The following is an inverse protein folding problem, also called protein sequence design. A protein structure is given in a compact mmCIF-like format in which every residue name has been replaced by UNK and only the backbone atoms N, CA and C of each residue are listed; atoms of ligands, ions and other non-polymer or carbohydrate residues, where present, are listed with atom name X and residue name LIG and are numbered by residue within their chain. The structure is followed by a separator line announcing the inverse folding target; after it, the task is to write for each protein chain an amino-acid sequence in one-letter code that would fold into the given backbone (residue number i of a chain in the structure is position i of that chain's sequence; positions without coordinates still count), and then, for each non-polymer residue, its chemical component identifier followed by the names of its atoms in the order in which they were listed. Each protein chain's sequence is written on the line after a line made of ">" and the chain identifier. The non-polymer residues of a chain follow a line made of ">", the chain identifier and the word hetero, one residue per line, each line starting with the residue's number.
data_IF_700538795306
#
_entry.id   IF_700538795306
#
_cell.length_a   1.000
_cell.length_b   1.000
_cell.length_c   1.000
_cell.angle_alpha   90.00
_cell.angle_beta   90.00
_cell.angle_gamma   90.00
#
_symmetry.space_group_name_H-M   'P 1'
#
loop_
_entity.id
_entity.type
_entity.pdbx_description
1 polymer ?
#
# COMPACT_ATOMS: atom_id res chain seq x y z
N UNK A 1 38.20 -64.51 26.11
CA UNK A 1 38.12 -63.21 25.25
C UNK A 1 38.43 -62.35 26.66
N UNK A 2 39.90 -61.53 26.38
CA UNK A 2 40.75 -60.87 26.85
C UNK A 2 39.53 -59.53 27.12
N UNK A 3 39.47 -58.96 28.65
CA UNK A 3 39.16 -57.86 29.19
C UNK A 3 39.45 -56.98 28.01
N UNK A 4 40.91 -56.64 27.31
CA UNK A 4 40.93 -55.59 26.14
C UNK A 4 40.12 -55.53 25.13
N UNK A 5 39.59 -56.84 24.47
CA UNK A 5 38.95 -56.88 23.22
C UNK A 5 37.31 -56.36 23.83
N UNK A 6 36.68 -56.63 24.83
CA UNK A 6 35.71 -56.40 24.63
C UNK A 6 35.48 -54.76 24.86
N UNK A 7 36.65 -54.27 25.34
CA UNK A 7 36.65 -52.56 25.77
C UNK A 7 36.73 -52.11 24.55
N UNK A 8 37.41 -52.62 23.12
CA UNK A 8 37.81 -52.61 21.87
C UNK A 8 36.96 -52.18 21.66
N UNK A 9 35.80 -53.25 21.64
CA UNK A 9 34.23 -53.50 21.21
C UNK A 9 33.06 -52.47 21.26
N UNK A 10 33.37 -51.97 22.50
CA UNK A 10 32.63 -51.01 23.32
C UNK A 10 33.26 -49.87 22.36
N UNK A 11 34.49 -49.10 22.50
CA UNK A 11 34.50 -47.87 21.98
C UNK A 11 33.98 -47.74 20.77
N UNK A 12 34.09 -48.76 19.74
CA UNK A 12 34.13 -49.26 18.58
C UNK A 12 32.60 -48.98 17.84
N UNK A 13 31.39 -49.04 18.91
CA UNK A 13 30.29 -49.16 18.88
C UNK A 13 29.69 -47.93 19.28
N UNK A 14 30.35 -47.33 20.15
CA UNK A 14 30.21 -46.03 20.78
C UNK A 14 30.35 -44.77 19.81
N UNK A 15 31.44 -44.85 19.01
CA UNK A 15 31.89 -44.20 17.63
C UNK A 15 31.39 -44.52 17.01
N UNK A 16 30.38 -45.54 16.00
CA UNK A 16 29.86 -45.94 14.99
C UNK A 16 28.45 -45.11 15.49
N UNK A 17 27.74 -44.57 16.40
CA UNK A 17 26.42 -44.34 17.42
C UNK A 17 26.94 -42.60 17.21
N UNK A 18 28.08 -42.24 17.55
CA UNK A 18 28.59 -41.13 17.26
C UNK A 18 28.09 -40.35 15.72
N UNK A 19 28.89 -41.37 14.93
CA UNK A 19 28.90 -41.12 13.41
C UNK A 19 27.52 -40.96 13.00
N UNK A 20 26.63 -42.15 13.57
CA UNK A 20 25.55 -42.14 12.62
C UNK A 20 24.48 -41.13 13.54
N UNK A 21 25.00 -40.35 14.42
CA UNK A 21 23.87 -39.21 14.94
C UNK A 21 24.30 -38.08 14.41
N UNK A 22 25.28 -37.67 13.59
CA UNK A 22 25.57 -36.87 12.68
C UNK A 22 24.22 -36.24 12.35
N UNK A 23 23.75 -34.89 12.78
CA UNK A 23 22.48 -34.27 11.90
C UNK A 23 22.47 -34.19 10.05
N UNK A 24 21.71 -34.95 9.63
CA UNK A 24 21.46 -34.69 8.11
C UNK A 24 21.75 -33.53 7.71
N UNK A 25 22.66 -32.61 7.36
CA UNK A 25 23.04 -31.36 6.86
C UNK A 25 21.21 -30.76 6.44
N UNK A 26 21.46 -29.69 7.49
CA UNK A 26 20.52 -28.87 6.93
C UNK A 26 20.69 -28.04 5.64
N UNK A 27 19.89 -28.09 4.64
CA UNK A 27 20.08 -27.34 3.46
C UNK A 27 20.35 -25.81 4.17
N UNK A 28 21.11 -25.30 4.27
CA UNK A 28 21.36 -23.58 4.11
C UNK A 28 19.85 -23.33 3.44
N UNK A 29 19.50 -22.11 4.77
CA UNK A 29 18.02 -21.66 4.37
C UNK A 29 16.75 -22.03 4.26
N UNK A 30 16.72 -23.67 4.52
CA UNK A 30 15.73 -24.13 5.37
C UNK A 30 15.48 -24.89 6.77
N UNK A 31 14.99 -23.57 7.20
CA UNK A 31 14.82 -23.73 8.65
C UNK A 31 13.20 -24.32 8.92
N UNK A 32 12.96 -25.22 9.40
CA UNK A 32 12.21 -26.63 10.10
C UNK A 32 10.98 -25.72 10.63
N UNK A 33 11.39 -24.50 11.27
CA UNK A 33 10.97 -24.00 12.22
C UNK A 33 10.21 -22.30 11.35
N UNK A 34 10.12 -22.26 10.15
CA UNK A 34 9.23 -20.70 9.35
C UNK A 34 8.00 -21.02 10.39
N UNK A 35 7.53 -20.09 11.05
CA UNK A 35 6.47 -19.47 11.71
C UNK A 35 5.74 -19.50 10.31
N UNK A 36 4.22 -20.19 9.95
CA UNK A 36 3.56 -20.08 8.70
C UNK A 36 3.64 -18.63 8.45
N UNK A 37 3.58 -17.74 8.03
CA UNK A 37 3.62 -16.12 7.58
C UNK A 37 2.27 -15.79 8.01
N UNK A 38 1.64 -15.56 8.96
CA UNK A 38 0.70 -15.35 9.02
C UNK A 38 0.28 -14.16 9.09
N UNK A 39 -0.75 -13.26 8.17
CA UNK A 39 -1.09 -11.71 7.59
C UNK A 39 -1.58 -11.37 9.10
N UNK A 40 -1.13 -10.35 9.28
CA UNK A 40 -2.26 -9.55 10.43
C UNK A 40 -3.62 -9.18 9.56
N UNK A 41 -4.84 -9.49 10.85
CA UNK A 41 -5.78 -8.71 10.21
C UNK A 41 -5.71 -6.88 10.05
N UNK A 42 -5.84 -6.60 9.15
CA UNK A 42 -5.74 -4.59 8.73
C UNK A 42 -7.02 -4.39 9.75
N UNK A 43 -6.84 -3.19 10.29
CA UNK A 43 -7.72 -2.47 11.48
C UNK A 43 -9.24 -2.73 10.54
N UNK A 44 -10.34 -2.88 11.19
CA UNK A 44 -11.50 -3.00 10.73
C UNK A 44 -11.91 -3.75 9.36
N UNK A 45 -11.05 -4.11 9.15
CA UNK A 45 -10.92 -5.15 8.02
C UNK A 45 -11.95 -7.05 8.38
N UNK A 46 -12.61 -7.24 7.70
CA UNK A 46 -13.19 -8.77 7.64
C UNK A 46 -12.08 -9.81 6.36
N UNK A 47 -11.54 -10.93 6.71
CA UNK A 47 -11.35 -11.60 5.90
C UNK A 47 -12.17 -12.53 4.99
N UNK A 48 -12.81 -12.48 3.39
CA UNK A 48 -13.23 -12.99 2.74
C UNK A 48 -12.65 -14.23 1.86
N UNK A 49 -12.89 -15.64 2.36
CA UNK A 49 -12.37 -16.45 1.50
C UNK A 49 -13.12 -16.52 0.10
N UNK A 50 -11.85 -17.35 -0.40
CA UNK A 50 -12.18 -17.50 -2.23
C UNK A 50 -13.19 -18.13 -2.73
N UNK A 51 -14.32 -17.70 -3.05
CA UNK A 51 -15.39 -18.61 -3.19
C UNK A 51 -15.91 -18.33 -4.77
N UNK A 52 -17.31 -18.83 -5.39
CA UNK A 52 -17.52 -18.88 -6.25
C UNK A 52 -19.63 -18.15 -6.28
N UNK A 53 -19.55 -17.16 -7.29
CA UNK A 53 -21.11 -17.22 -6.95
C UNK A 53 -21.60 -16.93 -8.21
N UNK A 54 -22.87 -17.23 -8.15
CA UNK A 54 -23.67 -16.64 -9.57
C UNK A 54 -23.91 -14.89 -9.73
N UNK A 55 -23.86 -14.43 -10.84
CA UNK A 55 -23.71 -13.19 -11.20
C UNK A 55 -25.01 -12.87 -11.59
N UNK A 56 -26.09 -12.37 -11.88
CA UNK A 56 -27.04 -11.85 -13.21
C UNK A 56 -27.96 -12.42 -12.76
N UNK A 57 -29.22 -11.91 -13.45
CA UNK A 57 -30.49 -12.25 -13.57
C UNK A 57 -30.77 -13.90 -13.21
N UNK A 58 -31.63 -14.15 -11.86
CA UNK A 58 -32.38 -15.10 -11.47
C UNK A 58 -33.71 -15.45 -12.06
N UNK A 59 -34.25 -16.71 -12.61
CA UNK A 59 -35.55 -17.11 -12.86
C UNK A 59 -36.56 -16.24 -12.54
N UNK A 60 -36.42 -15.86 -10.80
CA UNK A 60 -37.27 -15.48 -10.08
C UNK A 60 -37.43 -13.55 -10.52
N UNK A 61 -36.77 -12.99 -11.39
CA UNK A 61 -37.04 -11.62 -12.04
C UNK A 61 -38.41 -11.72 -13.09
N UNK A 62 -39.20 -11.39 -12.39
CA UNK A 62 -40.13 -11.34 -13.12
C UNK A 62 -40.43 -10.43 -14.49
N UNK A 63 -39.46 -9.56 -14.41
CA UNK A 63 -39.17 -8.73 -15.35
C UNK A 63 -37.70 -9.04 -16.13
N UNK A 64 -37.06 -10.04 -16.07
CA UNK A 64 -36.15 -10.59 -16.83
C UNK A 64 -35.94 -10.18 -18.11
N UNK A 65 -35.29 -9.43 -18.67
CA UNK A 65 -34.56 -9.41 -19.94
C UNK A 65 -33.80 -10.40 -20.32
N UNK A 66 -34.78 -11.77 -21.15
CA UNK A 66 -34.08 -12.94 -21.83
C UNK A 66 -32.69 -12.48 -22.76
N UNK A 67 -31.66 -11.40 -22.08
CA UNK A 67 -30.29 -11.02 -22.75
C UNK A 67 -29.88 -11.51 -21.46
N UNK A 68 -30.11 -11.27 -20.19
CA UNK A 68 -29.41 -11.15 -18.82
C UNK A 68 -28.96 -12.55 -18.57
N UNK A 69 -27.84 -13.62 -19.50
CA UNK A 69 -27.55 -14.83 -19.14
C UNK A 69 -26.56 -14.57 -17.26
N UNK A 70 -27.37 -15.53 -16.55
CA UNK A 70 -26.31 -15.68 -15.31
C UNK A 70 -24.40 -16.31 -15.66
N UNK A 71 -23.78 -15.74 -14.86
CA UNK A 71 -22.43 -16.00 -15.13
C UNK A 71 -21.68 -16.49 -13.86
N UNK A 72 -20.96 -17.79 -14.01
CA UNK A 72 -20.74 -18.24 -12.51
C UNK A 72 -18.91 -17.57 -12.46
N UNK A 73 -18.81 -16.57 -11.31
CA UNK A 73 -17.89 -15.51 -11.07
C UNK A 73 -17.09 -16.29 -9.99
N UNK A 74 -15.95 -16.17 -9.99
CA UNK A 74 -14.91 -16.75 -8.78
C UNK A 74 -14.37 -16.10 -8.62
N UNK A 75 -14.20 -15.37 -7.49
CA UNK A 75 -13.30 -14.08 -6.47
C UNK A 75 -12.36 -14.98 -5.67
N UNK A 76 -11.10 -14.12 -5.70
CA UNK A 76 -9.83 -15.31 -4.57
C UNK A 76 -10.17 -14.28 -3.25
N UNK A 77 -9.32 -14.62 -2.49
CA UNK A 77 -9.44 -14.49 -0.67
C UNK A 77 -9.14 -12.94 -1.28
N UNK A 78 -9.57 -11.93 -0.45
CA UNK A 78 -9.44 -10.34 -0.35
C UNK A 78 -9.82 -10.00 0.90
N UNK A 79 -9.41 -9.11 1.87
CA UNK A 79 -9.55 -8.03 2.83
C UNK A 79 -10.92 -7.28 2.91
N UNK A 80 -12.04 -7.58 3.58
CA UNK A 80 -12.97 -5.73 3.26
C UNK A 80 -13.35 -5.30 4.14
N UNK A 81 -13.68 -3.91 4.20
CA UNK A 81 -14.37 -3.17 5.81
C UNK A 81 -15.57 -4.08 6.14
N UNK A 82 -15.33 -3.99 6.99
CA UNK A 82 -16.10 -4.84 8.42
C UNK A 82 -17.57 -3.69 7.69
N UNK A 83 -17.98 -2.47 7.74
CA UNK A 83 -19.02 -1.79 7.66
C UNK A 83 -18.78 -0.51 6.80
N UNK A 84 -19.59 -0.11 5.89
CA UNK A 84 -19.66 1.17 5.76
C UNK A 84 -19.26 2.19 5.69
N UNK A 85 -18.22 3.08 4.90
CA UNK A 85 -17.87 4.26 4.84
C UNK A 85 -18.96 5.15 5.51
N UNK A 86 -18.79 5.96 6.52
CA UNK A 86 -19.42 7.08 6.30
C UNK A 86 -18.90 8.29 5.83
N UNK A 87 -20.16 9.07 5.60
CA UNK A 87 -19.40 10.36 4.76
C UNK A 87 -18.41 11.14 5.66
N UNK A 88 -17.94 11.00 7.11
CA UNK A 88 -17.26 11.89 7.47
C UNK A 88 -15.83 11.57 7.27
N UNK A 89 -15.77 10.01 7.27
CA UNK A 89 -14.31 9.05 7.10
C UNK A 89 -13.88 9.28 5.72
N UNK A 90 -15.13 9.59 4.56
CA UNK A 90 -15.00 9.61 3.50
C UNK A 90 -14.21 11.41 3.18
N UNK A 91 -14.61 12.35 3.93
CA UNK A 91 -14.84 13.51 3.69
C UNK A 91 -12.87 13.70 4.46
N UNK A 92 -12.49 13.22 5.52
CA UNK A 92 -11.03 12.89 6.14
C UNK A 92 -10.19 12.73 4.59
N UNK A 93 -10.25 11.35 4.10
CA UNK A 93 -9.82 11.39 3.13
C UNK A 93 -9.71 12.03 1.80
N UNK A 94 -10.86 12.79 1.41
CA UNK A 94 -10.61 14.05 0.51
C UNK A 94 -9.87 14.95 1.10
N UNK A 95 -9.76 15.39 2.41
CA UNK A 95 -9.02 16.39 2.35
C UNK A 95 -7.48 15.82 2.90
N UNK A 96 -7.32 14.85 2.91
CA UNK A 96 -5.92 13.85 3.13
C UNK A 96 -5.36 14.59 1.38
N UNK A 97 -6.25 13.97 0.69
CA UNK A 97 -5.94 13.93 -0.84
C UNK A 97 -5.82 14.96 -1.48
N UNK A 98 -6.42 16.65 -0.77
CA UNK A 98 -6.39 17.97 -0.96
C UNK A 98 -5.33 18.53 -0.31
N UNK A 99 -4.40 18.44 0.65
CA UNK A 99 -3.55 18.74 1.85
C UNK A 99 -2.40 17.93 0.68
N UNK A 100 -2.39 16.76 0.30
CA UNK A 100 -1.19 16.26 -0.29
C UNK A 100 -0.92 16.62 -1.51
N UNK A 101 -2.01 17.51 -2.53
CA UNK A 101 -1.53 17.86 -3.48
C UNK A 101 -1.11 19.45 -3.58
N UNK A 102 -2.13 20.11 -2.45
CA UNK A 102 -1.80 21.38 -2.15
C UNK A 102 -0.16 21.57 -1.73
N UNK A 103 0.39 20.58 -0.87
CA UNK A 103 1.64 20.45 -0.43
C UNK A 103 2.81 20.44 -1.72
N UNK A 104 2.34 19.28 -2.24
CA UNK A 104 3.50 19.13 -3.27
C UNK A 104 3.34 20.28 -4.55
N UNK A 105 2.05 21.19 -4.53
CA UNK A 105 2.35 22.13 -5.49
C UNK A 105 2.89 22.89 -5.11
N UNK A 106 3.11 23.29 -3.72
CA UNK A 106 3.88 24.74 -2.76
C UNK A 106 5.01 24.42 -3.33
N UNK A 107 5.45 23.21 -2.78
CA UNK A 107 7.02 22.67 -2.39
C UNK A 107 7.90 22.58 -4.15
N UNK A 108 6.64 22.39 -4.78
CA UNK A 108 7.21 22.57 -6.86
C UNK A 108 7.49 24.33 -6.86
N UNK A 109 6.50 25.09 -6.51
CA UNK A 109 6.45 26.44 -6.88
C UNK A 109 7.37 27.13 -6.01
N UNK A 110 7.80 26.49 -5.06
CA UNK A 110 8.86 27.10 -4.25
C UNK A 110 8.14 28.62 -3.01
N UNK A 111 6.94 28.72 -3.14
CA UNK A 111 6.38 29.31 -2.29
C UNK A 111 6.29 29.94 -1.20
N UNK A 112 6.82 28.69 -0.32
CA UNK A 112 6.76 28.54 1.21
C UNK A 112 8.08 28.14 1.94
N UNK A 113 9.16 27.98 1.04
CA UNK A 113 10.28 27.72 1.15
C UNK A 113 10.06 25.48 1.83
N UNK A 114 10.67 24.95 0.47
CA UNK A 114 10.50 23.23 0.83
C UNK A 114 10.63 23.17 2.53
N UNK A 115 11.78 23.45 3.25
CA UNK A 115 11.85 22.79 4.72
C UNK A 115 10.44 22.66 5.45
N UNK A 116 9.57 23.71 5.47
CA UNK A 116 8.22 23.38 6.18
C UNK A 116 7.51 22.35 5.61
N UNK A 117 7.45 21.94 4.27
CA UNK A 117 5.91 21.13 3.74
C UNK A 117 6.70 20.00 3.75
N UNK A 118 8.05 19.52 3.77
CA UNK A 118 8.36 18.36 3.69
C UNK A 118 9.53 17.98 4.88
N UNK A 119 9.74 16.62 5.19
CA UNK A 119 10.49 16.22 6.28
C UNK A 119 11.88 15.39 5.49
N UNK A 120 11.88 15.82 4.37
CA UNK A 120 12.85 15.67 3.11
C UNK A 120 14.55 16.61 3.93
N UNK A 121 15.60 15.77 4.57
CA UNK A 121 16.76 17.18 5.04
C UNK A 121 18.25 16.29 4.31
N UNK A 122 18.35 16.41 3.20
CA UNK A 122 19.31 15.88 2.52
C UNK A 122 20.67 16.92 2.52
N UNK A 123 21.80 17.30 2.92
CA UNK A 123 22.61 17.94 2.79
C UNK A 123 23.06 17.89 1.37
N UNK A 124 23.32 16.75 1.39
CA UNK A 124 24.30 16.52 -0.21
C UNK A 124 23.43 16.53 -1.61
N UNK A 125 22.25 16.56 -1.26
CA UNK A 125 21.41 16.49 -2.93
C UNK A 125 20.20 17.29 -1.94
N UNK A 126 20.43 18.34 -1.80
CA UNK A 126 19.32 19.70 -1.71
C UNK A 126 17.90 19.37 -2.49
N UNK A 127 16.56 19.53 -2.00
CA UNK A 127 15.66 19.27 -2.87
C UNK A 127 15.52 20.80 -3.98
N UNK A 128 16.34 21.49 -4.25
CA UNK A 128 16.50 21.93 -5.49
C UNK A 128 17.26 21.39 -6.74
N UNK A 129 18.15 19.99 -6.33
CA UNK A 129 18.96 19.58 -7.61
C UNK A 129 18.13 18.27 -7.60
N UNK A 130 16.12 18.27 -7.23
CA UNK A 130 15.83 16.69 -7.59
C UNK A 130 14.94 17.14 -8.91
N UNK A 131 15.04 15.90 -9.35
CA UNK A 131 13.66 16.02 -10.61
C UNK A 131 12.37 16.03 -10.47
N UNK A 132 11.66 16.58 -11.26
CA UNK A 132 10.20 16.45 -10.76
C UNK A 132 9.65 15.10 -10.24
N UNK A 133 10.10 14.01 -10.68
CA UNK A 133 9.61 12.49 -10.49
C UNK A 133 10.25 12.65 -8.64
N UNK A 134 11.30 12.87 -8.59
CA UNK A 134 12.24 12.66 -7.30
C UNK A 134 11.51 13.58 -6.05
N UNK A 135 10.81 14.75 -6.30
CA UNK A 135 10.32 15.95 -5.91
C UNK A 135 8.58 15.00 -5.84
N UNK A 136 8.19 14.71 -6.54
CA UNK A 136 6.99 13.74 -6.43
C UNK A 136 6.68 12.78 -5.02
N UNK A 137 8.44 12.28 -5.05
CA UNK A 137 8.20 11.18 -3.70
C UNK A 137 8.88 11.60 -2.47
N UNK A 138 9.25 12.96 -2.47
CA UNK A 138 9.37 13.62 -1.15
C UNK A 138 8.56 12.89 -0.38
N UNK A 139 9.12 13.13 1.03
CA UNK A 139 7.64 12.63 1.56
C UNK A 139 7.23 14.21 2.63
N UNK A 140 5.96 14.01 2.61
CA UNK A 140 5.44 15.39 3.35
C UNK A 140 5.27 15.54 4.74
N UNK A 141 5.47 16.55 5.22
CA UNK A 141 4.97 17.13 7.00
C UNK A 141 4.01 17.20 6.89
N UNK A 142 3.02 16.48 7.52
CA UNK A 142 1.68 16.37 8.03
C UNK A 142 1.45 17.41 9.36
N UNK A 143 3.04 17.91 10.35
CA UNK A 143 2.59 18.96 11.17
C UNK A 143 2.22 19.78 10.87
N UNK A 144 3.04 20.26 9.49
CA UNK A 144 3.00 21.53 8.79
C UNK A 144 1.16 22.44 8.67
N UNK A 145 1.20 23.62 8.90
CA UNK A 145 -0.51 23.92 8.27
C UNK A 145 -0.16 24.42 6.90
N UNK A 146 -0.82 24.46 5.99
CA UNK A 146 -1.34 24.80 5.07
C UNK A 146 -1.73 26.13 4.64
N UNK A 147 -0.91 27.31 4.46
CA UNK A 147 -2.28 28.94 4.80
C UNK A 147 -2.50 29.19 3.37
N UNK A 148 -4.09 28.56 3.34
CA UNK A 148 -4.72 28.71 2.67
C UNK A 148 -5.53 29.68 2.66
N UNK A 149 -5.36 30.57 4.01
CA UNK A 149 -5.26 32.11 3.83
C UNK A 149 -4.44 33.22 3.67
N UNK A 150 -3.60 32.60 2.81
CA UNK A 150 -2.22 33.45 2.92
C UNK A 150 -2.29 34.98 2.00
N UNK A 151 -1.71 35.86 2.10
CA UNK A 151 -1.42 36.66 1.48
C UNK A 151 -0.52 37.16 0.38
N UNK A 152 0.25 36.32 0.44
CA UNK A 152 1.45 36.10 -0.55
C UNK A 152 0.73 36.04 -1.85
N UNK A 153 0.83 36.38 -2.64
CA UNK A 153 0.53 36.38 -4.24
C UNK A 153 0.72 34.65 -5.07
N UNK A 154 1.85 34.62 -4.97
CA UNK A 154 2.87 32.94 -5.12
C UNK A 154 1.50 32.05 -4.83
N UNK A 155 1.70 32.13 -3.54
CA UNK A 155 0.48 31.01 -2.44
C UNK A 155 -0.68 30.98 -2.95
N UNK A 156 -1.32 32.23 -2.91
CA UNK A 156 -2.78 32.38 -3.49
C UNK A 156 -2.84 31.66 -4.98
N UNK A 157 -1.81 32.23 -5.97
CA UNK A 157 -2.04 31.86 -7.22
C UNK A 157 -1.96 29.89 -7.56
N UNK A 158 -1.48 29.74 -6.61
CA UNK A 158 -0.85 28.57 -6.10
C UNK A 158 -2.00 27.39 -5.99
N UNK A 159 -2.56 28.22 -4.33
CA UNK A 159 -4.25 27.45 -4.07
C UNK A 159 -5.31 28.31 -4.33
N UNK A 160 -5.32 29.26 -5.30
CA UNK A 160 -6.36 29.36 -6.11
C UNK A 160 -7.13 28.54 -7.19
N UNK A 161 -5.85 27.61 -7.67
CA UNK A 161 -6.00 26.42 -8.74
C UNK A 161 -7.23 25.64 -8.10
N UNK A 162 -7.05 24.96 -6.70
CA UNK A 162 -8.37 24.52 -6.56
C UNK A 162 -9.77 25.12 -6.34
N UNK A 163 -10.02 26.25 -6.52
CA UNK A 163 -11.31 26.45 -6.57
C UNK A 163 -11.54 27.27 -8.05
N UNK A 164 -12.95 26.77 -7.99
CA UNK A 164 -13.79 27.67 -9.83
C UNK A 164 -13.27 29.35 -9.68
N UNK A 165 -13.05 29.38 -10.77
CA UNK A 165 -13.30 30.92 -11.11
C UNK A 165 -14.57 31.52 -11.67
N UNK A 166 -14.92 32.92 -10.41
CA UNK A 166 -15.26 33.68 -10.42
C UNK A 166 -16.74 33.46 -11.23
N UNK A 167 -16.22 33.32 -12.89
CA UNK A 167 -16.85 33.44 -13.80
C UNK A 167 -17.71 32.40 -14.00
N UNK A 168 -17.22 31.07 -13.29
CA UNK A 168 -17.42 29.97 -13.90
C UNK A 168 -18.62 29.26 -12.56
N UNK A 169 -18.25 29.96 -11.19
CA UNK A 169 -18.98 29.70 -10.25
C UNK A 169 -20.40 30.35 -9.88
N UNK A 170 -21.07 29.61 -10.36
CA UNK A 170 -22.71 30.00 -10.46
C UNK A 170 -23.15 30.07 -8.90
N UNK A 171 -23.00 31.21 -8.57
CA UNK A 171 -23.85 31.82 -7.01
C UNK A 171 -22.95 31.74 -5.87
N UNK A 172 -21.78 30.62 -6.05
CA UNK A 172 -20.90 30.32 -4.98
C UNK A 172 -19.31 30.90 -5.16
N UNK A 173 -18.62 32.19 -4.66
CA UNK A 173 -17.39 32.33 -4.71
C UNK A 173 -16.65 31.57 -3.44
N UNK A 174 -15.90 30.58 -4.09
CA UNK A 174 -15.44 29.72 -3.42
C UNK A 174 -15.49 27.83 -3.09
N UNK A 175 -15.87 27.83 -4.32
CA UNK A 175 -16.88 26.20 -4.80
C UNK A 175 -15.25 25.63 -4.88
N UNK A 176 -14.82 24.11 -4.58
CA UNK A 176 -13.78 23.50 -4.80
C UNK A 176 -14.13 23.02 -5.85
N UNK A 177 -12.87 22.96 -6.79
CA UNK A 177 -12.80 21.96 -8.26
C UNK A 177 -12.54 20.94 -7.95
N UNK A 178 -13.86 19.69 -8.11
CA UNK A 178 -13.11 18.61 -7.41
C UNK A 178 -12.43 17.47 -8.78
N UNK A 179 -12.08 18.30 -9.56
CA UNK A 179 -11.14 17.44 -10.84
C UNK A 179 -10.00 17.77 -10.88
N UNK A 180 -9.03 18.54 -10.00
CA UNK A 180 -8.25 18.51 -9.22
C UNK A 180 -7.69 17.82 -8.33
N UNK A 181 -8.51 17.27 -7.72
CA UNK A 181 -8.55 15.74 -7.01
C UNK A 181 -8.31 15.08 -7.12
N UNK A 182 -7.40 14.42 -8.03
CA UNK A 182 -7.09 13.56 -8.38
C UNK A 182 -6.25 12.34 -7.80
N UNK A 183 -6.37 11.34 -7.52
CA UNK A 183 -5.61 10.55 -6.17
C UNK A 183 -5.03 9.34 -7.39
N UNK A 184 -3.83 9.43 -7.08
CA UNK A 184 -2.78 8.26 -7.99
C UNK A 184 -2.40 7.47 -7.10
N UNK A 185 -2.20 6.17 -7.07
CA UNK A 185 -1.34 4.95 -6.40
C UNK A 185 -0.96 4.40 -7.62
N UNK A 186 -0.03 3.65 -7.14
CA UNK A 186 0.52 2.62 -7.53
C UNK A 186 0.48 1.04 -7.04
N UNK A 187 0.18 0.00 -7.75
CA UNK A 187 0.14 -1.49 -7.18
C UNK A 187 0.88 -1.84 -8.31
N UNK A 188 1.29 -3.13 -7.62
CA UNK A 188 2.66 -3.73 -8.06
C UNK A 188 1.23 -5.30 -7.69
N UNK A 189 1.33 -5.67 -9.16
CA UNK A 189 0.74 -7.44 -9.09
C UNK A 189 2.05 -8.19 -9.06
N UNK A 190 2.12 -8.98 -7.86
CA UNK A 190 2.98 -9.87 -7.46
C UNK A 190 3.08 -10.85 -8.05
N UNK A 191 2.21 -11.51 -8.37
CA UNK A 191 1.74 -12.70 -9.39
C UNK A 191 2.81 -12.74 -10.77
N UNK A 192 2.32 -11.06 -11.44
CA UNK A 192 2.93 -10.91 -12.36
C UNK A 192 4.43 -11.04 -12.57
N UNK A 193 4.82 -9.83 -11.52
CA UNK A 193 6.39 -10.01 -10.84
C UNK A 193 7.16 -11.13 -11.00
N UNK A 194 6.35 -12.30 -10.28
CA UNK A 194 7.01 -13.44 -10.08
C UNK A 194 7.16 -14.35 -10.91
N UNK A 195 6.84 -14.30 -12.43
CA UNK A 195 6.99 -14.66 -13.88
C UNK A 195 8.79 -14.55 -14.34
N UNK A 196 9.09 -15.91 -14.60
CA UNK A 196 10.37 -15.49 -15.15
C UNK A 196 10.33 -14.30 -16.50
N UNK A 197 10.97 -13.38 -16.48
CA UNK A 197 11.19 -12.40 -17.43
C UNK A 197 10.58 -11.33 -17.21
N UNK A 198 9.66 -10.67 -16.41
CA UNK A 198 9.54 -9.57 -16.06
C UNK A 198 10.17 -9.01 -14.74
N UNK A 199 11.83 -9.13 -14.33
CA UNK A 199 12.34 -8.75 -13.55
C UNK A 199 13.33 -7.90 -14.36
#
# INVERSE_FOLDING_TARGET
>A
MSFQKKNLIIIALVLLIIIAARPVGELNGITKKTKRFQEENPYGMVFVKRGSFIMGANDQSAIGSLSDKSINVTVDAFWMDATEITNNEYKQFVHWVRDSIAMRMLINSNALGYQKLTTYNNRENPLDNLSPEELAKVPLNWKAKIPWSSKDDTVKAVLGRFYFFSENAIGRSNQMNPAILTYKYEWINYDQAALPGNK
#
